data_IF_260976013391
#
_entry.id   IF_260976013391
#
_cell.length_a   1.000
_cell.length_b   1.000
_cell.length_c   1.000
_cell.angle_alpha   90.00
_cell.angle_beta   90.00
_cell.angle_gamma   90.00
#
_symmetry.space_group_name_H-M   'P 1'
#
loop_
_entity.id
_entity.type
_entity.pdbx_description
1 polymer ?
#
# COMPACT_ATOMS: atom_id res chain seq x y z
N UNK A 1 12.59 27.02 5.93
CA UNK A 1 11.20 26.04 5.98
C UNK A 1 11.56 24.70 4.98
N UNK A 2 12.03 24.75 3.31
CA UNK A 2 12.44 23.90 2.63
C UNK A 2 13.84 22.91 3.30
N UNK A 3 14.66 23.82 4.11
CA UNK A 3 16.15 23.07 5.04
C UNK A 3 15.55 22.21 5.91
N UNK A 4 15.15 22.63 6.61
CA UNK A 4 14.24 21.95 7.99
C UNK A 4 13.60 20.70 7.49
N UNK A 5 12.64 20.61 6.37
CA UNK A 5 11.84 20.02 5.70
C UNK A 5 12.73 18.99 5.05
N UNK A 6 13.56 19.12 4.38
CA UNK A 6 14.82 18.32 3.94
C UNK A 6 15.49 17.67 4.92
N UNK A 7 15.93 18.25 5.94
CA UNK A 7 16.55 17.79 6.70
C UNK A 7 15.84 16.47 8.05
N UNK A 8 14.70 16.93 8.15
CA UNK A 8 13.71 15.78 8.92
C UNK A 8 13.40 14.55 7.94
N UNK A 9 13.17 14.79 6.71
CA UNK A 9 13.08 13.56 5.60
C UNK A 9 14.31 12.63 5.89
N UNK A 10 15.59 13.47 5.86
CA UNK A 10 16.71 12.93 6.17
C UNK A 10 17.35 11.59 7.10
N UNK A 11 16.43 12.75 8.29
CA UNK A 11 17.10 11.90 9.62
C UNK A 11 15.89 11.00 9.54
N UNK A 12 14.67 10.93 9.27
CA UNK A 12 13.46 10.15 8.87
C UNK A 12 14.33 8.64 8.33
N UNK A 13 14.84 8.78 7.13
CA UNK A 13 15.61 8.37 6.39
C UNK A 13 16.77 7.31 6.96
N UNK A 14 17.57 7.95 7.64
CA UNK A 14 18.68 7.61 8.56
C UNK A 14 18.52 7.02 9.81
N UNK A 15 16.95 7.15 10.30
CA UNK A 15 16.88 6.67 11.68
C UNK A 15 16.21 5.01 11.50
N UNK A 16 15.62 4.58 10.10
CA UNK A 16 14.97 3.69 9.42
C UNK A 16 16.09 2.60 9.24
N UNK A 17 16.79 3.29 8.50
CA UNK A 17 18.43 2.58 8.06
C UNK A 17 19.43 2.26 9.39
N UNK A 18 19.11 2.97 10.20
CA UNK A 18 19.93 2.49 11.58
C UNK A 18 19.17 1.59 12.59
N UNK A 19 18.10 1.37 12.24
CA UNK A 19 16.83 0.59 12.87
C UNK A 19 17.10 1.14 13.76
N UNK A 20 16.32 2.47 14.26
CA UNK A 20 16.20 3.38 15.54
C UNK A 20 14.46 3.68 15.09
N UNK A 21 13.56 2.67 16.01
CA UNK A 21 12.17 3.02 16.00
C UNK A 21 12.16 4.61 16.75
N UNK A 22 12.68 4.28 18.33
CA UNK A 22 12.86 5.81 18.80
C UNK A 22 12.82 6.91 18.49
N UNK A 23 14.06 6.86 17.56
CA UNK A 23 14.22 8.19 16.56
C UNK A 23 13.42 8.31 15.62
N UNK A 24 13.01 7.41 15.38
CA UNK A 24 11.61 7.54 13.58
C UNK A 24 10.45 8.08 14.30
N UNK A 25 10.07 7.35 15.69
CA UNK A 25 9.05 8.24 16.10
C UNK A 25 9.07 9.68 16.59
N UNK A 26 10.32 9.91 17.48
CA UNK A 26 10.44 10.84 17.76
C UNK A 26 10.67 12.57 16.68
N UNK A 27 11.22 11.83 15.59
CA UNK A 27 11.92 12.34 14.34
C UNK A 27 10.28 12.83 13.37
N UNK A 28 9.39 11.83 13.86
CA UNK A 28 7.86 12.01 12.77
C UNK A 28 6.98 13.05 13.56
N UNK A 29 7.43 12.84 14.62
CA UNK A 29 6.76 13.76 15.95
C UNK A 29 6.83 15.34 15.71
N UNK A 30 8.01 15.41 15.49
CA UNK A 30 9.28 16.74 14.67
C UNK A 30 7.90 17.43 13.61
N UNK A 31 7.94 16.33 12.31
CA UNK A 31 7.50 16.71 11.75
C UNK A 31 6.13 17.08 11.86
N UNK A 32 5.11 16.69 12.44
CA UNK A 32 3.84 17.24 12.69
C UNK A 32 3.41 18.40 13.59
N UNK A 33 4.65 18.63 14.41
CA UNK A 33 5.09 19.83 15.23
C UNK A 33 5.14 21.03 14.16
N UNK A 34 5.99 20.95 13.16
CA UNK A 34 6.28 21.66 12.32
C UNK A 34 5.10 22.25 11.19
N UNK A 35 4.45 21.06 11.05
CA UNK A 35 3.10 21.34 10.36
C UNK A 35 3.43 20.88 8.99
N UNK A 36 4.94 19.79 8.76
CA UNK A 36 5.55 19.58 7.47
C UNK A 36 3.99 18.09 6.98
N UNK A 37 3.65 17.95 5.97
CA UNK A 37 2.92 17.57 5.26
C UNK A 37 3.35 16.04 5.85
N UNK A 38 2.30 15.38 6.63
CA UNK A 38 2.64 13.97 6.79
C UNK A 38 2.72 12.83 6.05
N UNK A 39 2.18 13.08 4.84
CA UNK A 39 2.40 11.88 3.72
C UNK A 39 3.61 12.48 2.82
N UNK A 40 3.94 13.56 2.73
CA UNK A 40 5.89 14.01 2.10
C UNK A 40 6.45 12.89 2.89
N UNK A 41 6.53 13.11 4.72
CA UNK A 41 7.28 12.40 5.41
C UNK A 41 7.63 11.09 5.39
N UNK A 42 6.50 10.41 4.92
CA UNK A 42 6.30 9.25 4.08
C UNK A 42 7.33 8.51 2.98
N UNK A 43 6.84 9.34 2.07
CA UNK A 43 7.20 9.06 0.90
C UNK A 43 8.52 9.99 0.78
N UNK A 44 9.17 10.62 1.45
CA UNK A 44 10.35 11.29 1.21
C UNK A 44 11.14 10.85 2.58
N UNK A 45 10.52 10.22 3.33
CA UNK A 45 11.71 9.74 4.60
C UNK A 45 11.68 8.22 4.93
N UNK A 46 10.79 7.66 5.21
CA UNK A 46 10.37 6.16 5.62
C UNK A 46 10.71 5.63 4.47
N UNK A 47 9.89 5.70 3.58
CA UNK A 47 10.27 4.84 2.45
C UNK A 47 11.15 4.56 1.68
N UNK A 48 11.97 5.84 1.60
CA UNK A 48 13.55 5.79 0.88
C UNK A 48 14.27 4.80 2.00
N UNK A 49 14.06 5.34 3.23
CA UNK A 49 14.69 4.62 4.41
C UNK A 49 14.45 3.19 4.39
N UNK A 50 13.23 2.31 4.11
CA UNK A 50 13.44 0.84 3.63
C UNK A 50 13.97 0.46 2.29
N UNK A 51 13.86 1.25 1.55
CA UNK A 51 14.83 1.22 -0.45
C UNK A 51 15.62 0.63 0.65
N UNK A 52 16.72 1.43 1.27
CA UNK A 52 17.97 1.53 1.35
C UNK A 52 18.58 0.20 2.39
N UNK A 53 17.32 0.06 3.42
CA UNK A 53 17.17 -1.24 3.94
C UNK A 53 17.66 -2.55 2.97
N UNK A 54 16.18 -2.50 2.44
CA UNK A 54 16.45 -3.59 1.69
C UNK A 54 17.66 -3.97 0.35
N UNK A 55 18.38 -2.78 -0.02
CA UNK A 55 19.24 -2.93 -1.05
C UNK A 55 20.85 -3.03 0.12
N UNK A 56 20.46 -2.93 1.44
CA UNK A 56 21.75 -3.51 2.22
C UNK A 56 21.82 -5.23 2.52
N UNK A 57 20.47 -5.58 2.57
CA UNK A 57 19.90 -6.56 2.41
C UNK A 57 20.84 -7.25 1.07
N UNK A 58 20.53 -6.80 -0.13
CA UNK A 58 20.92 -7.50 -1.20
C UNK A 58 22.08 -7.82 -2.04
N UNK A 59 22.70 -6.51 -1.06
CA UNK A 59 24.39 -6.61 -0.76
C UNK A 59 24.90 -7.40 0.44
N UNK A 60 24.26 -8.07 1.11
CA UNK A 60 24.68 -8.85 1.68
C UNK A 60 24.91 -7.99 3.40
N UNK A 61 25.17 -6.99 3.39
CA UNK A 61 25.35 -6.63 4.60
C UNK A 61 24.80 -5.90 6.03
N UNK A 62 23.09 -6.24 5.50
CA UNK A 62 22.12 -6.47 6.16
C UNK A 62 21.59 -8.08 6.39
N UNK A 63 20.33 -8.83 7.01
CA UNK A 63 20.22 -9.93 6.93
C UNK A 63 18.45 -9.94 7.33
N UNK A 64 18.29 -10.94 8.12
CA UNK A 64 16.75 -10.64 7.89
C UNK A 64 16.16 -10.14 9.21
N UNK A 65 17.34 -9.93 10.40
CA UNK A 65 16.59 -9.49 11.56
C UNK A 65 16.43 -8.12 11.40
N UNK A 66 17.65 -7.50 10.57
CA UNK A 66 17.78 -5.90 10.68
C UNK A 66 16.36 -5.72 9.61
N UNK A 67 15.99 -6.62 8.53
CA UNK A 67 14.84 -5.97 7.88
C UNK A 67 13.63 -6.07 8.58
N UNK A 68 13.48 -6.89 9.65
CA UNK A 68 12.48 -6.69 10.47
C UNK A 68 12.33 -5.73 11.15
N UNK A 69 13.90 -5.45 12.02
CA UNK A 69 13.91 -3.86 13.35
C UNK A 69 13.77 -2.98 12.09
N UNK A 70 14.26 -3.19 11.46
CA UNK A 70 13.74 -1.46 10.13
C UNK A 70 12.38 -1.48 9.71
N UNK A 71 11.55 -2.54 9.54
CA UNK A 71 9.89 -2.79 9.30
C UNK A 71 9.28 -2.21 10.64
N UNK A 72 10.03 -2.38 11.84
CA UNK A 72 9.05 -1.78 12.80
C UNK A 72 9.39 -0.67 13.21
N UNK A 73 10.89 0.12 13.23
CA UNK A 73 10.83 1.52 12.95
C UNK A 73 9.79 2.38 11.91
N UNK A 74 9.70 1.70 10.34
CA UNK A 74 9.09 2.46 9.71
C UNK A 74 7.58 1.92 10.28
N UNK A 75 7.16 0.96 10.79
CA UNK A 75 5.62 1.48 11.72
C UNK A 75 5.62 2.50 12.64
N UNK A 76 6.50 2.18 13.44
CA UNK A 76 6.55 2.96 14.54
C UNK A 76 6.07 4.52 14.09
N UNK A 77 6.81 5.31 12.71
CA UNK A 77 6.65 6.11 12.26
C UNK A 77 5.72 6.28 11.91
N UNK A 78 4.82 5.30 11.14
CA UNK A 78 3.41 5.54 10.44
C UNK A 78 2.47 5.96 11.26
N UNK A 79 2.64 5.01 12.16
CA UNK A 79 1.47 5.19 13.62
C UNK A 79 1.63 6.85 14.15
N UNK A 80 2.81 7.13 14.74
CA UNK A 80 2.54 9.10 14.41
C UNK A 80 2.00 9.58 13.48
N UNK A 81 2.41 9.22 12.38
CA UNK A 81 2.22 10.36 10.76
C UNK A 81 0.69 9.97 10.66
N UNK A 82 0.37 8.81 10.62
CA UNK A 82 -1.33 8.27 10.30
C UNK A 82 -2.37 9.01 10.56
N UNK A 83 -2.57 9.35 11.82
CA UNK A 83 -3.62 10.73 12.32
C UNK A 83 -3.71 11.91 11.60
N UNK A 84 -2.58 12.34 11.19
CA UNK A 84 -2.35 13.89 10.18
C UNK A 84 -2.29 13.88 8.51
N UNK A 85 -2.08 12.54 7.90
CA UNK A 85 -3.03 12.75 6.98
C UNK A 85 -4.28 12.93 6.48
N UNK A 86 -3.96 14.05 5.17
CA UNK A 86 -5.48 14.67 5.25
C UNK A 86 -5.90 13.90 3.55
N UNK A 87 -7.05 14.00 3.79
CA UNK A 87 -7.67 13.29 2.87
C UNK A 87 -8.72 13.79 2.37
N UNK A 88 -9.72 14.27 1.09
CA UNK A 88 -10.71 15.00 0.68
C UNK A 88 -11.58 14.02 0.45
N UNK A 89 -12.54 13.93 0.98
CA UNK A 89 -13.81 13.18 0.43
C UNK A 89 -15.07 13.84 -0.14
N UNK A 90 -15.94 13.01 -1.27
CA UNK A 90 -16.66 13.98 -1.64
C UNK A 90 -17.92 12.84 -1.42
N UNK A 91 -18.64 12.43 -0.55
CA UNK A 91 -20.39 11.75 -1.18
C UNK A 91 -20.42 10.31 -0.84
N UNK A 92 -20.02 9.29 -1.68
CA UNK A 92 -20.30 7.75 -1.36
C UNK A 92 -19.56 6.88 -1.19
N UNK A 93 -19.96 6.37 0.07
CA UNK A 93 -18.64 5.23 0.75
C UNK A 93 -18.27 4.31 0.17
N UNK A 94 -16.97 4.21 -0.41
CA UNK A 94 -16.57 3.30 -1.32
C UNK A 94 -16.22 2.29 -0.76
N UNK A 95 -16.49 0.78 -0.88
CA UNK A 95 -15.36 -0.32 0.48
C UNK A 95 -13.96 -0.55 -0.63
N UNK A 96 -13.37 -0.87 -0.32
CA UNK A 96 -11.95 -1.22 -0.88
C UNK A 96 -11.30 -2.61 0.15
N UNK A 97 -11.48 -3.57 -0.08
CA UNK A 97 -10.59 -4.91 0.15
C UNK A 97 -9.31 -4.88 -0.34
N UNK A 98 -8.87 -4.83 0.86
CA UNK A 98 -7.34 -4.74 0.24
C UNK A 98 -6.12 -6.27 1.26
N UNK A 99 -5.61 -6.88 0.48
CA UNK A 99 -4.71 -8.16 1.10
C UNK A 99 -3.37 -7.74 0.48
N UNK A 100 -2.63 -8.71 1.33
CA UNK A 100 -1.36 -9.39 0.44
C UNK A 100 -1.71 -10.68 0.33
N UNK A 101 -1.29 -11.35 -1.09
CA UNK A 101 -2.13 -12.37 -1.60
C UNK A 101 -1.22 -13.99 -0.84
N UNK A 102 -1.48 -14.68 -0.87
CA UNK A 102 -0.96 -16.34 -0.64
C UNK A 102 0.83 -16.45 -0.66
N UNK A 103 1.02 -16.47 0.15
CA UNK A 103 2.74 -17.09 0.02
C UNK A 103 3.51 -15.59 0.32
N UNK A 104 2.24 -14.43 0.56
CA UNK A 104 3.72 -13.76 0.95
C UNK A 104 3.51 -12.22 2.03
N UNK A 105 4.10 -12.44 2.87
CA UNK A 105 3.81 -11.37 3.83
C UNK A 105 4.38 -9.81 4.39
N UNK A 106 5.16 -9.78 2.86
CA UNK A 106 5.62 -8.11 2.60
C UNK A 106 3.95 -7.06 2.54
N UNK A 107 3.69 -6.61 3.86
CA UNK A 107 2.54 -5.45 3.86
C UNK A 107 2.81 -4.35 3.97
N UNK A 108 4.10 -4.08 4.53
CA UNK A 108 4.28 -2.11 4.67
C UNK A 108 3.82 -1.43 3.14
N UNK A 109 4.44 -2.46 2.35
CA UNK A 109 3.51 -1.33 1.13
C UNK A 109 1.94 -1.13 1.11
N UNK A 110 1.26 -2.51 0.88
CA UNK A 110 -0.23 -2.51 1.36
C UNK A 110 -0.56 -1.57 2.07
N UNK A 111 -0.36 -1.76 3.66
CA UNK A 111 -0.84 -0.74 5.14
C UNK A 111 -0.38 0.83 4.50
N UNK A 112 0.52 1.25 4.04
CA UNK A 112 0.52 2.74 3.14
C UNK A 112 -0.37 2.69 2.17
N UNK A 113 -0.59 2.31 1.36
CA UNK A 113 -1.82 2.39 0.31
C UNK A 113 -3.13 2.39 1.26
N UNK A 114 -3.31 1.33 2.16
CA UNK A 114 -4.60 1.43 3.31
C UNK A 114 -4.37 2.77 3.88
N UNK A 115 -3.31 2.78 4.30
CA UNK A 115 -3.64 4.41 5.23
C UNK A 115 -4.52 5.92 4.03
N UNK A 116 -3.51 5.80 2.98
CA UNK A 116 -4.00 6.79 2.29
C UNK A 116 -5.44 6.57 1.73
N UNK A 117 -5.82 5.68 1.39
CA UNK A 117 -7.19 5.51 0.94
C UNK A 117 -8.33 5.66 2.12
N UNK A 118 -7.26 5.07 3.47
CA UNK A 118 -8.47 5.69 4.73
C UNK A 118 -8.62 6.82 4.51
N UNK A 119 -7.46 7.82 4.17
CA UNK A 119 -8.13 9.58 4.43
C UNK A 119 -8.15 10.25 3.36
N UNK A 120 -8.83 9.75 1.75
CA UNK A 120 -9.44 9.66 1.34
C UNK A 120 -10.70 9.16 1.19
N UNK A 121 -11.17 8.59 2.27
CA UNK A 121 -12.95 8.87 2.83
C UNK A 121 -12.97 7.67 2.65
N UNK A 122 -12.28 6.31 1.73
CA UNK A 122 -12.86 4.59 1.80
C UNK A 122 -13.13 4.37 2.59
N UNK A 123 -14.00 3.31 3.33
CA UNK A 123 -13.66 2.65 4.00
C UNK A 123 -12.35 1.24 3.32
N UNK A 124 -11.60 1.17 4.06
CA UNK A 124 -10.38 0.41 3.75
C UNK A 124 -11.13 -1.47 4.60
N UNK A 125 -11.16 -2.17 4.12
CA UNK A 125 -11.39 -3.49 4.49
C UNK A 125 -10.06 -4.17 4.63
N UNK A 126 -9.24 -4.58 5.44
CA UNK A 126 -7.85 -4.97 4.80
C UNK A 126 -8.25 -6.87 5.80
N UNK A 127 -7.73 -7.36 5.00
CA UNK A 127 -7.50 -9.01 4.77
C UNK A 127 -6.42 -9.57 5.49
N UNK A 128 -5.87 -8.54 5.43
CA UNK A 128 -4.30 -9.30 6.05
C UNK A 128 -3.12 -9.38 5.04
N UNK A 129 -2.38 -10.40 5.07
CA UNK A 129 -1.16 -10.85 4.84
C UNK A 129 -0.98 -12.31 4.73
N UNK A 130 -0.68 -13.16 3.56
CA UNK A 130 -0.76 -14.50 3.17
C UNK A 130 -2.35 -14.88 3.27
N UNK A 131 -2.75 -14.17 2.23
CA UNK A 131 -4.40 -13.85 2.00
C UNK A 131 -4.84 -15.31 0.92
N UNK A 132 -5.35 -16.29 1.04
CA UNK A 132 -5.77 -17.68 -0.38
C UNK A 132 -7.04 -16.32 -1.35
N UNK A 133 -6.58 -16.76 -2.29
CA UNK A 133 -7.50 -15.69 -3.62
C UNK A 133 -8.91 -15.50 -3.41
N UNK A 134 -9.59 -17.05 -2.83
CA UNK A 134 -10.70 -17.20 -2.97
C UNK A 134 -11.50 -16.35 -1.19
N UNK A 135 -10.59 -15.87 -0.36
CA UNK A 135 -11.09 -15.29 1.19
C UNK A 135 -11.08 -13.90 0.32
N UNK A 136 -10.51 -13.10 -0.99
CA UNK A 136 -10.74 -11.81 -0.95
C UNK A 136 -12.05 -12.01 -1.85
N UNK A 137 -12.26 -13.20 -2.61
CA UNK A 137 -13.85 -13.06 -3.21
C UNK A 137 -14.78 -13.01 -2.26
N UNK A 138 -14.63 -14.05 -1.24
CA UNK A 138 -15.45 -14.08 -0.09
C UNK A 138 -15.58 -13.10 0.59
N UNK A 139 -14.99 -11.65 0.89
CA UNK A 139 -14.78 -10.56 2.13
C UNK A 139 -15.43 -9.68 0.58
N UNK A 140 -14.68 -9.49 -0.50
CA UNK A 140 -15.63 -8.47 -1.24
C UNK A 140 -16.87 -8.16 -1.60
N UNK A 141 -17.56 -9.89 -1.20
CA UNK A 141 -18.94 -10.06 -1.38
C UNK A 141 -19.57 -9.75 -0.31
N UNK A 142 -19.21 -10.54 0.94
CA UNK A 142 -19.42 -9.95 2.36
C UNK A 142 -19.93 -8.68 2.64
N UNK A 143 -18.88 -7.51 2.48
CA UNK A 143 -18.93 -6.37 2.85
C UNK A 143 -19.58 -5.69 1.26
N UNK A 144 -20.08 -6.13 0.65
CA UNK A 144 -20.37 -5.50 -0.55
C UNK A 144 -19.28 -4.15 -1.13
N UNK A 145 -18.05 -4.85 -1.24
CA UNK A 145 -17.46 -3.95 -1.76
C UNK A 145 -17.35 -3.36 -3.37
N UNK A 146 -16.53 -1.92 -3.51
CA UNK A 146 -16.61 -1.62 -4.91
C UNK A 146 -15.09 -1.73 -5.54
N UNK A 147 -14.16 -1.80 -4.89
CA UNK A 147 -12.59 -2.55 -5.43
C UNK A 147 -12.32 -3.73 -4.35
N UNK A 148 -11.12 -4.31 -5.78
CA UNK A 148 -10.10 -6.01 -4.46
C UNK A 148 -9.00 -5.13 -5.10
N UNK A 149 -8.30 -4.48 -3.92
CA UNK A 149 -6.37 -4.68 -4.24
C UNK A 149 -5.86 -5.60 -3.62
N UNK A 150 -5.26 -5.59 -4.86
CA UNK A 150 -4.35 -7.00 -4.15
C UNK A 150 -2.89 -6.88 -4.43
N UNK A 151 -1.86 -7.23 -3.29
CA UNK A 151 0.01 -6.80 -3.08
C UNK A 151 0.81 -7.88 -3.15
N UNK A 152 1.75 -7.47 -4.02
CA UNK A 152 2.79 -8.94 -3.59
C UNK A 152 4.11 -8.09 -3.90
N UNK A 153 5.20 -8.52 -3.17
CA UNK A 153 6.49 -8.12 -3.80
C UNK A 153 7.10 -9.29 -3.81
N UNK A 154 6.72 -10.62 -4.40
CA UNK A 154 7.29 -11.79 -4.60
C UNK A 154 6.58 -12.11 -6.31
N UNK A 155 7.78 -12.85 -7.19
CA UNK A 155 7.15 -13.25 -8.24
C UNK A 155 6.60 -14.61 -8.35
N UNK A 156 7.56 -15.29 -7.21
CA UNK A 156 6.11 -16.41 -7.44
C UNK A 156 5.03 -16.46 -6.96
N UNK A 157 4.76 -15.36 -5.76
CA UNK A 157 3.13 -15.34 -5.68
C UNK A 157 2.23 -14.70 -6.63
N UNK A 158 2.70 -13.80 -7.65
CA UNK A 158 2.15 -13.44 -8.44
C UNK A 158 1.00 -13.97 -9.14
N UNK A 159 0.87 -15.70 -9.32
CA UNK A 159 -0.34 -16.57 -9.75
C UNK A 159 -1.50 -15.98 -8.89
N UNK A 160 -1.55 -16.33 -7.99
CA UNK A 160 -2.38 -16.14 -7.00
C UNK A 160 -3.22 -14.70 -7.53
N UNK A 161 -3.01 -13.75 -7.72
CA UNK A 161 -3.70 -12.46 -8.25
C UNK A 161 -4.42 -12.64 -9.07
N UNK A 162 -4.14 -13.58 -10.36
CA UNK A 162 -4.98 -14.00 -11.54
C UNK A 162 -5.89 -15.02 -10.98
N UNK A 163 -5.88 -15.96 -10.16
CA UNK A 163 -6.61 -16.86 -9.53
C UNK A 163 -7.67 -15.79 -8.87
N UNK A 164 -7.71 -15.24 -8.34
CA UNK A 164 -8.68 -14.22 -8.06
C UNK A 164 -9.74 -13.48 -9.24
N UNK A 165 -8.88 -13.22 -10.33
CA UNK A 165 -9.76 -12.89 -10.91
C UNK A 165 -10.27 -13.89 -11.68
N UNK A 166 -10.02 -14.96 -11.66
CA UNK A 166 -10.52 -15.78 -12.71
C UNK A 166 -11.67 -16.13 -11.65
N UNK A 167 -11.65 -16.27 -10.49
CA UNK A 167 -12.68 -16.55 -9.55
C UNK A 167 -14.21 -15.64 -9.71
N UNK A 168 -13.27 -14.83 -9.61
CA UNK A 168 -14.64 -13.82 -9.81
C UNK A 168 -15.34 -14.13 -11.38
N UNK A 169 -14.91 -14.16 -12.66
CA UNK A 169 -14.94 -14.60 -13.61
C UNK A 169 -16.04 -15.93 -13.38
N UNK A 170 -15.55 -16.78 -12.71
CA UNK A 170 -16.42 -18.39 -12.95
C UNK A 170 -17.26 -18.04 -11.97
N UNK A 171 -17.39 -17.30 -11.09
CA UNK A 171 -18.76 -16.74 -10.49
C UNK A 171 -19.53 -15.79 -11.07
N UNK A 172 -19.01 -15.21 -12.49
CA UNK A 172 -20.44 -14.52 -13.13
C UNK A 172 -20.25 -13.12 -12.89
N UNK A 173 -19.31 -12.50 -11.51
CA UNK A 173 -19.60 -11.07 -11.35
C UNK A 173 -18.23 -10.41 -11.29
N UNK A 174 -17.15 -10.83 -12.32
CA UNK A 174 -16.02 -10.04 -12.20
C UNK A 174 -16.67 -8.39 -12.94
N UNK A 175 -17.45 -8.50 -13.33
CA UNK A 175 -17.82 -6.85 -13.58
C UNK A 175 -18.56 -5.97 -12.44
N UNK A 176 -18.81 -6.73 -11.44
CA UNK A 176 -19.39 -5.84 -10.15
C UNK A 176 -18.38 -5.38 -9.64
N UNK A 177 -16.73 -6.10 -9.79
CA UNK A 177 -15.67 -5.45 -8.67
C UNK A 177 -14.79 -4.61 -9.82
N UNK A 178 -13.82 -3.74 -9.14
CA UNK A 178 -12.72 -3.33 -9.81
C UNK A 178 -11.65 -3.79 -9.01
N UNK A 179 -10.75 -4.51 -9.74
CA UNK A 179 -9.23 -4.93 -9.25
C UNK A 179 -8.71 -4.64 -9.36
N UNK A 180 -7.73 -4.46 -8.91
CA UNK A 180 -6.43 -3.23 -9.42
C UNK A 180 -5.19 -4.47 -8.12
N UNK A 181 -3.95 -4.24 -8.80
CA UNK A 181 -2.69 -4.65 -8.68
C UNK A 181 -1.05 -4.09 -8.18
N UNK A 182 -1.02 -4.01 -7.49
CA UNK A 182 0.53 -3.36 -6.76
C UNK A 182 1.33 -3.84 -6.58
N UNK A 183 2.48 -3.95 -6.17
CA UNK A 183 3.61 -4.38 -6.04
C UNK A 183 5.06 -4.61 -6.72
N UNK A 184 6.05 -3.87 -6.44
CA UNK A 184 7.77 -3.86 -7.11
C UNK A 184 7.41 -4.93 -8.35
N UNK A 185 7.61 -6.47 -8.20
CA UNK A 185 7.48 -6.94 -9.32
C UNK A 185 6.56 -6.90 -11.03
N UNK A 186 5.63 -6.11 -10.29
CA UNK A 186 4.35 -5.93 -11.09
C UNK A 186 4.71 -5.37 -12.21
N UNK A 187 3.41 -5.01 -12.92
CA UNK A 187 3.70 -4.16 -14.50
C UNK A 187 2.06 -3.81 -14.46
N UNK A 188 1.37 -2.75 -15.18
CA UNK A 188 0.69 -2.48 -16.27
C UNK A 188 0.09 -3.78 -17.24
N UNK A 189 1.50 -4.34 -18.28
CA UNK A 189 1.29 -5.37 -18.83
C UNK A 189 1.13 -6.79 -18.11
N UNK A 190 1.27 -6.87 -16.85
CA UNK A 190 1.00 -8.28 -15.53
C UNK A 190 -0.91 -7.71 -15.68
N UNK A 191 -0.98 -6.43 -15.20
CA UNK A 191 -1.83 -6.54 -14.97
C UNK A 191 -3.02 -6.73 -15.98
N UNK A 192 -2.99 -6.39 -17.24
CA UNK A 192 -3.53 -6.74 -18.28
C UNK A 192 -3.86 -8.29 -18.85
N UNK A 193 -2.92 -8.83 -18.38
CA UNK A 193 -2.50 -10.04 -19.01
C UNK A 193 -3.21 -11.10 -17.68
N UNK A 194 -3.44 -10.73 -16.79
CA UNK A 194 -4.22 -11.55 -15.57
C UNK A 194 -6.08 -10.84 -16.02
N UNK A 195 -6.19 -9.69 -16.43
CA UNK A 195 -7.34 -9.20 -16.44
C UNK A 195 -7.86 -8.32 -15.43
N UNK A 196 -7.00 -7.68 -14.37
CA UNK A 196 -6.81 -6.84 -13.44
C UNK A 196 -7.63 -5.44 -14.65
N UNK A 197 -8.21 -4.26 -13.66
CA UNK A 197 -8.69 -3.35 -14.06
C UNK A 197 -7.50 -1.81 -14.13
N UNK A 198 -6.35 -2.42 -13.44
CA UNK A 198 -5.16 -1.72 -13.67
C UNK A 198 -4.12 -2.06 -12.29
N UNK A 199 -2.84 -1.91 -12.45
CA UNK A 199 -1.86 -0.98 -11.98
C UNK A 199 -1.30 0.08 -11.09
N UNK A 200 -0.70 0.19 -9.88
CA UNK A 200 -0.29 0.88 -9.22
C UNK A 200 1.07 0.83 -8.94
N UNK A 201 2.01 1.24 -9.01
CA UNK A 201 3.72 1.45 -8.31
C UNK A 201 3.52 1.36 -7.48
N UNK A 202 2.86 2.64 -6.78
CA UNK A 202 2.63 3.15 -5.07
C UNK A 202 1.31 3.79 -4.66
N UNK A 203 1.23 4.11 -3.52
CA UNK A 203 -0.06 4.00 -2.39
C UNK A 203 -0.62 5.78 -3.29
N UNK A 204 0.03 6.37 -3.95
CA UNK A 204 -0.64 7.78 -4.62
C UNK A 204 -1.31 7.62 -5.60
N UNK A 205 -0.29 6.76 -6.49
CA UNK A 205 -1.08 6.16 -8.08
C UNK A 205 -2.35 5.22 -7.28
N UNK A 206 -2.08 4.49 -6.67
CA UNK A 206 -3.54 3.30 -6.35
C UNK A 206 -4.37 4.38 -5.98
N UNK A 207 -4.65 5.37 -5.28
CA UNK A 207 -5.23 6.33 -5.11
C UNK A 207 -5.89 6.94 -5.70
N UNK A 208 -5.32 7.53 -7.20
CA UNK A 208 -5.59 8.07 -8.45
C UNK A 208 -6.29 6.91 -8.91
N UNK A 209 -5.57 6.03 -9.15
CA UNK A 209 -6.36 4.54 -10.14
C UNK A 209 -7.82 4.57 -9.67
N UNK A 210 -8.05 4.23 -8.49
CA UNK A 210 -9.10 3.88 -7.70
C UNK A 210 -10.00 5.11 -8.12
N UNK A 211 -9.66 6.41 -7.68
CA UNK A 211 -10.66 7.43 -8.25
C UNK A 211 -11.12 7.30 -9.70
N UNK A 212 -9.97 7.61 -10.54
CA UNK A 212 -10.50 7.03 -12.15
C UNK A 212 -11.42 5.99 -12.65
N UNK A 213 -10.92 4.80 -11.83
CA UNK A 213 -12.18 3.77 -11.90
C UNK A 213 -13.69 3.56 -11.43
N UNK A 214 -13.56 4.74 -10.72
CA UNK A 214 -15.12 4.74 -10.01
C UNK A 214 -15.66 5.22 -10.54
N UNK A 215 -15.35 7.10 -10.98
CA UNK A 215 -15.38 7.94 -12.11
C UNK A 215 -15.65 7.60 -13.46
N UNK A 216 -15.33 6.62 -13.60
CA UNK A 216 -15.44 6.56 -15.23
C UNK A 216 -16.45 5.86 -15.72
N UNK A 217 -17.51 6.39 -16.24
CA UNK A 217 -18.62 5.94 -16.89
C UNK A 217 -18.59 4.27 -17.09
N UNK A 218 -19.69 3.64 -17.04
CA UNK A 218 -19.51 2.32 -17.75
C UNK A 218 -19.41 2.38 -19.28
N UNK A 219 -18.92 2.18 -20.09
CA UNK A 219 -18.33 2.08 -21.88
C UNK A 219 -19.80 1.13 -22.01
N UNK A 220 -21.30 2.02 -22.06
CA UNK A 220 -22.11 0.97 -22.54
C UNK A 220 -21.74 0.70 -23.83
N UNK A 221 -21.71 -0.71 -23.84
CA UNK A 221 -21.25 -1.59 -25.21
C UNK A 221 -22.78 -2.17 -26.23
#
# INVERSE_FOLDING_TARGET
MSQLKDKLFQDLTDAVVNLDEDKTRATAQQVITEGIDAFEAIDKGLTPGMETVSRLYDEQEYFVPELLVAADAVYGGLEVLRPYIKGENNGKLVKIVIGVIEGDTHDIGKNLVRIILETEGYEVIDVGRDVPPDRFVEKAKEVGADVIALSTLMTTTMEGMGEVVELLKAEGIRSRFKVIVGGAPLSQAYSNKIGADGYAPNAKSAARLIKRLLTAEPVVA
#
